data_IF_012159104837
#
_entry.id   IF_012159104837
#
_cell.length_a   1.000
_cell.length_b   1.000
_cell.length_c   1.000
_cell.angle_alpha   90.00
_cell.angle_beta   90.00
_cell.angle_gamma   90.00
#
_symmetry.space_group_name_H-M   'P 1'
#
loop_
_entity.id
_entity.type
_entity.pdbx_description
1 polymer ?
#
# COMPACT_ATOMS: atom_id res chain seq x y z
N UNK A 1 18.20 -1.57 -14.77
CA UNK A 1 17.75 -2.21 -15.81
C UNK A 1 16.55 -3.20 -15.86
N UNK A 2 15.80 -2.91 -14.99
CA UNK A 2 14.39 -4.05 -15.07
C UNK A 2 13.24 -2.89 -15.80
N UNK A 3 13.37 -1.63 -15.06
CA UNK A 3 11.92 -0.98 -15.70
C UNK A 3 12.17 -0.88 -17.14
N UNK A 4 12.96 -0.59 -17.97
CA UNK A 4 12.91 -0.80 -19.96
C UNK A 4 12.13 -2.26 -19.72
N UNK A 5 12.16 -3.69 -19.07
CA UNK A 5 12.11 -4.70 -19.86
C UNK A 5 10.78 -4.70 -19.80
N UNK A 6 9.97 -4.15 -18.69
CA UNK A 6 8.40 -4.46 -18.46
C UNK A 6 7.69 -3.61 -19.97
N UNK A 7 7.74 -2.44 -19.63
CA UNK A 7 7.78 -1.64 -21.00
C UNK A 7 7.48 -2.40 -22.42
N UNK A 8 8.23 -3.36 -22.45
CA UNK A 8 8.45 -3.72 -23.86
C UNK A 8 7.57 -5.19 -24.48
N UNK A 9 7.41 -5.64 -22.81
CA UNK A 9 7.25 -6.79 -23.06
C UNK A 9 5.22 -6.30 -23.48
N UNK A 10 4.61 -5.94 -22.25
CA UNK A 10 3.44 -5.22 -22.70
C UNK A 10 2.79 -4.38 -23.44
N UNK A 11 3.81 -3.85 -24.37
CA UNK A 11 3.41 -3.21 -25.69
C UNK A 11 3.21 -4.08 -26.68
N UNK A 12 4.14 -4.96 -26.69
CA UNK A 12 4.58 -6.45 -28.21
C UNK A 12 3.15 -7.13 -28.85
N UNK A 13 2.21 -7.31 -27.40
CA UNK A 13 1.35 -8.00 -27.43
C UNK A 13 -0.02 -7.48 -28.17
N UNK A 14 0.40 -6.19 -28.17
CA UNK A 14 -1.27 -5.46 -28.10
C UNK A 14 -1.24 -4.84 -30.25
N UNK A 15 0.42 -5.22 -30.57
CA UNK A 15 0.56 -4.08 -32.03
C UNK A 15 0.14 -5.54 -33.60
N UNK A 16 -0.37 -6.51 -33.20
CA UNK A 16 -0.80 -7.09 -34.65
C UNK A 16 -2.57 -7.43 -34.88
N UNK A 17 -2.93 -6.41 -34.57
CA UNK A 17 -4.73 -6.03 -35.10
C UNK A 17 -5.17 -4.70 -35.36
N UNK A 18 -5.60 -4.26 -36.30
CA UNK A 18 -5.73 -2.39 -36.34
C UNK A 18 -7.25 -2.29 -35.15
N UNK A 19 -6.68 -0.79 -35.25
CA UNK A 19 -7.74 0.36 -34.68
C UNK A 19 -8.91 -0.29 -33.74
N UNK A 20 -8.20 -0.34 -32.23
CA UNK A 20 -8.83 -0.61 -31.35
C UNK A 20 -8.56 1.51 -30.57
N UNK A 21 -9.78 2.05 -30.97
CA UNK A 21 -9.84 2.99 -29.99
C UNK A 21 -9.36 2.91 -28.55
N UNK A 22 -8.82 3.32 -28.15
CA UNK A 22 -8.00 3.74 -26.37
C UNK A 22 -9.08 4.18 -26.27
N UNK A 23 -10.22 3.64 -25.68
CA UNK A 23 -11.29 4.05 -24.96
C UNK A 23 -10.24 4.71 -23.90
N UNK A 24 -11.16 6.23 -23.33
CA UNK A 24 -10.22 6.84 -22.35
C UNK A 24 -10.67 6.28 -20.96
N UNK A 25 -11.67 5.81 -20.81
CA UNK A 25 -11.95 4.91 -19.41
C UNK A 25 -10.96 4.02 -18.97
N UNK A 26 -9.58 3.60 -19.93
CA UNK A 26 -9.08 2.70 -19.45
C UNK A 26 -7.63 3.11 -19.13
N UNK A 27 -7.54 4.11 -19.00
CA UNK A 27 -6.29 5.06 -18.76
C UNK A 27 -6.35 5.92 -17.88
N UNK A 28 -7.59 5.96 -17.08
CA UNK A 28 -7.92 6.95 -15.98
C UNK A 28 -7.89 5.71 -14.87
N UNK A 29 -8.36 4.12 -14.76
CA UNK A 29 -8.27 3.23 -14.25
C UNK A 29 -6.83 2.76 -14.20
N UNK A 30 -6.23 3.24 -14.81
CA UNK A 30 -4.71 2.70 -14.84
C UNK A 30 -3.89 3.50 -14.33
N UNK A 31 -4.45 5.14 -14.15
CA UNK A 31 -3.32 5.87 -13.38
C UNK A 31 -3.51 5.96 -11.92
N UNK A 32 -5.19 5.69 -11.68
CA UNK A 32 -6.03 5.03 -9.81
C UNK A 32 -4.96 4.42 -10.15
N UNK A 33 -5.00 3.23 -10.50
CA UNK A 33 -4.07 1.98 -10.12
C UNK A 33 -2.65 2.14 -9.76
N UNK A 34 -1.67 2.98 -10.34
CA UNK A 34 -0.56 3.45 -10.28
C UNK A 34 -0.51 4.30 -9.34
N UNK A 35 -1.32 5.63 -9.16
CA UNK A 35 -1.34 6.23 -7.66
C UNK A 35 -1.55 5.39 -6.44
N UNK A 36 -2.27 4.03 -6.51
CA UNK A 36 -2.66 3.39 -5.42
C UNK A 36 -1.30 2.74 -4.74
N UNK A 37 -0.39 2.42 -6.06
CA UNK A 37 0.84 1.45 -5.75
C UNK A 37 1.55 2.70 -5.41
N UNK A 38 1.95 4.02 -5.68
CA UNK A 38 2.88 4.56 -5.30
C UNK A 38 2.46 4.87 -3.58
N UNK A 39 1.21 5.40 -3.16
CA UNK A 39 0.50 5.86 -2.06
C UNK A 39 0.78 4.42 -1.26
N UNK A 40 0.95 2.92 -2.01
CA UNK A 40 1.02 1.93 -0.77
C UNK A 40 2.22 1.41 -0.70
N UNK A 41 3.72 2.28 -1.47
CA UNK A 41 4.90 1.96 -1.77
C UNK A 41 4.78 0.60 -2.07
N UNK A 42 3.92 0.08 -2.80
CA UNK A 42 4.45 -1.48 -3.35
C UNK A 42 5.57 -1.95 -3.89
N UNK A 43 6.25 -3.27 -3.39
CA UNK A 43 7.45 -3.98 -3.78
C UNK A 43 8.88 -3.20 -2.81
N UNK A 44 8.45 -2.00 -1.61
CA UNK A 44 9.56 -1.59 -0.46
C UNK A 44 9.38 -2.26 0.37
N UNK A 45 10.39 -3.37 0.77
CA UNK A 45 10.14 -3.93 2.06
C UNK A 45 10.95 -2.91 2.82
N UNK A 46 11.59 -1.86 2.79
CA UNK A 46 12.16 -0.95 4.17
C UNK A 46 11.50 -1.29 5.00
N UNK A 47 12.51 -0.99 6.50
CA UNK A 47 11.56 -0.40 7.36
C UNK A 47 10.69 0.89 7.49
N UNK A 48 11.07 2.02 6.58
CA UNK A 48 10.82 2.59 6.73
C UNK A 48 9.08 2.82 5.99
N UNK A 49 8.94 2.31 4.71
CA UNK A 49 7.56 1.56 4.25
C UNK A 49 6.91 0.78 5.06
N UNK A 50 7.37 0.22 5.84
CA UNK A 50 6.68 -0.90 6.50
C UNK A 50 5.76 -0.07 7.76
N UNK A 51 6.92 0.34 8.40
CA UNK A 51 6.22 1.38 9.56
C UNK A 51 5.18 2.58 8.90
N UNK A 52 4.96 3.22 7.72
CA UNK A 52 4.51 3.87 6.96
C UNK A 52 3.10 3.32 7.25
N UNK A 53 3.10 1.68 6.45
CA UNK A 53 1.71 1.39 6.22
C UNK A 53 1.11 0.68 7.62
N UNK A 54 2.09 0.29 8.56
CA UNK A 54 1.26 0.01 9.75
C UNK A 54 0.84 1.04 10.38
N UNK A 55 1.39 2.63 10.20
CA UNK A 55 0.47 3.92 10.95
C UNK A 55 -0.70 3.91 10.10
N UNK A 56 -0.43 3.98 8.74
CA UNK A 56 -1.66 3.98 8.24
C UNK A 56 -3.12 3.07 8.18
N UNK A 57 -2.69 1.59 8.29
CA UNK A 57 -3.58 0.64 9.11
C UNK A 57 -4.24 0.97 10.47
N UNK A 58 -3.09 1.53 11.75
CA UNK A 58 -3.98 1.61 12.62
C UNK A 58 -4.45 2.93 12.13
N UNK A 59 -4.39 4.11 11.94
CA UNK A 59 -4.86 5.15 11.80
C UNK A 59 -6.58 5.30 11.21
N UNK A 60 -7.09 3.89 10.14
CA UNK A 60 -7.66 3.79 9.59
C UNK A 60 -8.72 3.12 10.16
N UNK A 61 -7.97 1.82 11.15
CA UNK A 61 -8.69 1.62 12.19
C UNK A 61 -9.97 2.60 13.34
N UNK A 62 -9.55 3.82 13.38
CA UNK A 62 -10.49 4.89 14.19
C UNK A 62 -9.95 4.43 15.74
N UNK A 63 -9.20 3.65 16.28
CA UNK A 63 -8.62 3.28 17.52
C UNK A 63 -7.47 3.55 18.04
N UNK A 64 -7.11 3.46 19.36
CA UNK A 64 -6.12 4.53 19.86
C UNK A 64 -5.06 2.74 20.18
N UNK A 65 -3.67 3.17 19.66
CA UNK A 65 -2.88 2.11 19.62
C UNK A 65 -2.43 1.36 21.45
N UNK A 66 -2.95 1.74 22.26
CA UNK A 66 -3.62 0.91 23.54
C UNK A 66 -4.56 0.04 23.59
N UNK A 67 -5.70 0.41 22.84
CA UNK A 67 -6.72 -0.37 22.77
C UNK A 67 -6.58 -1.83 21.70
N UNK A 68 -6.08 -1.10 20.99
CA UNK A 68 -5.20 -2.41 19.60
C UNK A 68 -4.30 -2.98 20.48
N UNK A 69 -3.52 -2.80 20.83
CA UNK A 69 -2.55 -3.56 21.74
C UNK A 69 -2.79 -4.24 22.73
N UNK A 70 -3.87 -3.97 23.97
CA UNK A 70 -4.64 -4.76 24.15
C UNK A 70 -5.30 -6.05 23.76
N UNK A 71 -6.18 -5.38 22.46
CA UNK A 71 -7.02 -6.45 21.83
C UNK A 71 -5.91 -7.59 21.41
N UNK A 72 -4.48 -7.38 20.27
CA UNK A 72 -3.73 -8.44 20.26
C UNK A 72 -3.42 -9.05 21.25
N UNK A 73 -3.63 -8.56 22.70
CA UNK A 73 -2.82 -9.24 23.67
C UNK A 73 -0.72 -9.05 23.31
N UNK A 74 -0.54 -7.45 23.03
CA UNK A 74 0.45 -7.68 22.60
C UNK A 74 1.15 -6.25 23.94
N UNK A 75 1.80 -6.24 24.60
CA UNK A 75 2.24 -5.17 25.81
C UNK A 75 2.05 -3.65 24.48
N UNK A 76 1.24 -2.43 25.20
CA UNK A 76 1.99 -1.45 24.50
C UNK A 76 3.05 -0.95 23.95
N UNK A 77 4.18 -1.02 25.08
CA UNK A 77 5.71 -0.64 24.26
C UNK A 77 6.25 -1.68 23.19
N UNK A 78 5.62 -2.85 23.28
CA UNK A 78 6.59 -3.45 22.46
C UNK A 78 5.04 -3.22 21.26
N UNK A 79 3.99 -3.33 21.27
CA UNK A 79 3.58 -2.73 19.81
C UNK A 79 3.71 -1.13 19.53
N UNK A 80 3.92 -0.18 20.07
CA UNK A 80 4.98 0.83 19.27
C UNK A 80 5.82 0.82 18.95
N UNK A 81 6.97 0.09 19.80
CA UNK A 81 8.39 -0.54 19.25
C UNK A 81 8.39 -1.21 17.70
N UNK A 82 7.46 -2.48 17.64
CA UNK A 82 7.37 -3.08 15.87
C UNK A 82 6.69 -2.33 14.92
N UNK A 83 5.93 -1.05 15.76
CA UNK A 83 5.25 0.00 14.77
C UNK A 83 6.45 1.17 14.20
N UNK A 84 7.42 1.14 15.25
CA UNK A 84 8.48 2.67 15.03
C UNK A 84 9.09 1.71 14.00
N UNK A 85 9.54 0.51 14.61
CA UNK A 85 10.98 0.12 13.72
C UNK A 85 10.34 -0.64 12.27
N UNK A 86 9.08 -0.54 11.94
CA UNK A 86 8.30 -1.41 10.82
C UNK A 86 9.01 -2.74 10.90
N UNK A 87 8.66 -3.45 12.15
CA UNK A 87 9.12 -4.67 12.40
C UNK A 87 7.95 -5.25 13.24
N UNK A 88 6.95 -5.71 12.64
CA UNK A 88 5.50 -6.43 13.01
C UNK A 88 5.82 -7.63 13.14
N UNK A 89 5.53 -7.90 14.58
CA UNK A 89 5.92 -9.40 14.55
C UNK A 89 4.12 -10.13 13.62
N UNK A 90 4.71 -11.81 13.79
CA UNK A 90 3.56 -12.67 13.21
C UNK A 90 2.21 -12.05 13.95
N UNK A 91 2.33 -12.05 15.28
CA UNK A 91 1.25 -11.97 16.29
C UNK A 91 0.11 -10.69 15.65
N UNK A 92 1.42 -9.56 15.64
CA UNK A 92 0.35 -8.26 15.09
C UNK A 92 0.29 -8.49 13.99
N UNK A 93 0.11 -9.28 12.59
CA UNK A 93 -0.08 -8.83 11.56
C UNK A 93 -1.23 -10.05 11.06
N UNK A 94 -1.07 -11.34 11.97
CA UNK A 94 -2.65 -12.03 12.50
C UNK A 94 -3.63 -11.44 12.69
N UNK A 95 -3.13 -10.53 13.72
CA UNK A 95 -4.17 -9.37 14.48
C UNK A 95 -5.29 -8.37 13.36
N UNK A 96 -4.39 -7.88 12.81
CA UNK A 96 -4.88 -7.28 11.50
C UNK A 96 -5.46 -7.81 10.40
N UNK A 97 -5.21 -9.14 10.17
CA UNK A 97 -6.23 -9.83 9.46
C UNK A 97 -6.87 -10.09 9.41
N UNK A 98 -7.37 -10.38 11.54
CA UNK A 98 -8.58 -11.44 12.13
C UNK A 98 -9.59 -10.22 12.15
N UNK A 99 -9.12 -9.11 12.56
CA UNK A 99 -10.31 -7.97 13.15
C UNK A 99 -9.99 -6.90 11.89
N UNK A 100 -9.52 -6.72 11.12
CA UNK A 100 -9.68 -5.81 10.16
C UNK A 100 -9.75 -6.11 8.40
N UNK A 101 -9.46 -7.30 8.38
CA UNK A 101 -9.41 -8.66 7.21
C UNK A 101 -7.82 -7.51 6.09
N UNK A 102 -6.97 -6.47 6.96
CA UNK A 102 -6.08 -6.56 6.63
C UNK A 102 -4.74 -7.37 5.80
N UNK A 103 -4.93 -7.33 4.94
CA UNK A 103 -3.38 -8.77 4.44
C UNK A 103 -2.16 -8.56 5.18
N UNK A 104 -1.27 -9.60 5.44
CA UNK A 104 -0.08 -9.40 5.94
C UNK A 104 0.92 -8.79 4.35
N UNK A 105 0.41 -9.25 3.56
CA UNK A 105 1.36 -8.63 2.30
C UNK A 105 0.97 -7.09 1.67
N UNK A 106 0.13 -6.77 1.82
CA UNK A 106 -0.17 -5.17 2.05
C UNK A 106 1.06 -4.57 2.94
N UNK A 107 1.02 -4.70 4.42
CA UNK A 107 1.57 -4.33 5.66
C UNK A 107 3.41 -4.95 5.15
N UNK A 108 3.80 -5.93 4.69
CA UNK A 108 5.21 -5.82 4.25
C UNK A 108 5.33 -5.08 3.11
N UNK A 109 5.11 -5.94 2.39
CA UNK A 109 5.16 -5.77 0.46
C UNK A 109 4.22 -4.64 -0.04
N UNK A 110 3.11 -4.20 0.03
CA UNK A 110 2.26 -2.83 -0.02
C UNK A 110 1.63 -3.84 -1.39
N UNK A 111 1.53 -4.79 -1.02
CA UNK A 111 0.27 -5.59 -1.91
C UNK A 111 -1.33 -5.47 -1.56
N UNK A 112 -1.89 -4.30 -1.84
CA UNK A 112 -3.28 -4.52 -1.67
C UNK A 112 -4.29 -5.02 -2.56
N UNK A 113 -4.08 -6.23 -3.52
CA UNK A 113 -4.72 -7.29 -4.28
C UNK A 113 -6.00 -7.70 -3.36
N UNK A 114 -6.00 -8.03 -2.12
CA UNK A 114 -6.71 -8.81 -1.43
C UNK A 114 -7.32 -8.05 -0.18
N UNK A 115 -7.50 -6.49 -0.25
CA UNK A 115 -7.82 -5.55 0.83
C UNK A 115 -9.31 -5.31 0.15
N UNK A 116 -10.53 -5.21 1.14
CA UNK A 116 -11.48 -4.55 0.18
C UNK A 116 -11.46 -3.29 0.01
N UNK A 117 -12.12 -2.53 -0.91
CA UNK A 117 -11.96 -1.24 -1.42
C UNK A 117 -12.26 -0.13 -0.27
N UNK A 118 -13.21 -0.26 0.21
CA UNK A 118 -13.21 0.82 1.47
C UNK A 118 -12.22 0.55 2.42
N UNK A 119 -11.97 0.05 2.95
CA UNK A 119 -10.90 -0.50 3.79
C UNK A 119 -9.91 -0.41 3.18
N UNK A 120 -9.07 -0.08 1.87
CA UNK A 120 -8.07 0.13 1.01
C UNK A 120 -8.35 1.94 1.38
N UNK A 121 -9.22 2.40 0.40
CA UNK A 121 -9.41 3.91 0.42
C UNK A 121 -9.59 4.74 2.21
N UNK A 122 -9.89 4.11 2.91
CA UNK A 122 -9.53 4.91 4.69
C UNK A 122 -7.97 4.17 4.64
N UNK A 123 -7.49 3.35 4.32
CA UNK A 123 -5.87 3.19 4.84
C UNK A 123 -5.20 4.36 3.46
N UNK A 124 -5.52 4.31 2.73
CA UNK A 124 -4.67 5.52 1.86
C UNK A 124 -5.19 6.55 1.87
N UNK A 125 -5.94 7.18 2.62
CA UNK A 125 -6.31 8.23 2.89
C UNK A 125 -5.34 9.00 4.41
N UNK A 126 -4.37 7.41 4.74
CA UNK A 126 -3.15 8.25 5.94
C UNK A 126 -2.01 7.99 5.02
N UNK A 127 -2.02 7.76 4.00
CA UNK A 127 -0.82 7.56 3.28
C UNK A 127 -0.67 8.81 2.36
N UNK A 128 0.63 9.44 2.06
CA UNK A 128 1.37 10.47 1.62
C UNK A 128 1.61 9.63 -0.17
N UNK A 129 1.62 10.53 -1.01
CA UNK A 129 2.20 10.14 -2.51
C UNK A 129 3.49 10.92 -2.31
N UNK A 130 4.63 9.81 -2.18
CA UNK A 130 6.02 10.36 -2.01
C UNK A 130 6.06 11.19 -3.52
N UNK A 131 5.54 11.16 -4.57
CA UNK A 131 5.83 11.89 -5.49
C UNK A 131 5.04 13.01 -5.95
N UNK A 132 3.95 13.47 -5.35
CA UNK A 132 3.29 14.58 -5.75
C UNK A 132 4.03 15.75 -5.30
N UNK A 133 5.02 15.99 -4.39
CA UNK A 133 5.82 17.08 -4.24
C UNK A 133 7.10 17.15 -5.21
N UNK A 134 7.29 16.66 -6.19
CA UNK A 134 8.51 16.62 -7.25
C UNK A 134 8.01 17.42 -8.29
N UNK A 135 6.80 17.74 -8.81
CA UNK A 135 6.71 18.48 -9.87
C UNK A 135 6.82 20.23 -9.82
N UNK A 136 7.01 20.81 -8.90
CA UNK A 136 7.03 22.25 -7.69
C UNK A 136 8.59 22.67 -7.90
N UNK A 137 9.37 21.65 -8.57
CA UNK A 137 10.72 22.12 -8.60
C UNK A 137 11.48 22.41 -9.50
N UNK A 138 10.86 22.51 -10.80
CA UNK A 138 11.59 22.67 -12.03
C UNK A 138 11.36 24.58 -12.43
N UNK A 139 12.02 25.52 -11.58
CA UNK A 139 12.39 26.75 -12.11
C UNK A 139 13.35 27.43 -12.34
#
# INVERSE_FOLDING_TARGET
>A
MQQKYYDKFVISRIWTSGNAEISDSGNDKLMDYLAKQRRARSGSLTPDAIHRRLVAVRLATGFKATDLAESASIKYTTFKSQEGSGSPSLRMLDFYWKAFQVDPNFILGGDFSRILPDTLEAILSHLDDPEAGTSDRAT
#
